data_IF_472154466285
#
_entry.id   IF_472154466285
#
_cell.length_a   1.000
_cell.length_b   1.000
_cell.length_c   1.000
_cell.angle_alpha   90.00
_cell.angle_beta   90.00
_cell.angle_gamma   90.00
#
_symmetry.space_group_name_H-M   'P 1'
#
loop_
_entity.id
_entity.type
_entity.pdbx_description
1 polymer ?
#
# COMPACT_ATOMS: atom_id res chain seq x y z
N UNK A 1 24.31 0.76 50.49
CA UNK A 1 25.18 0.99 49.47
C UNK A 1 25.18 0.42 48.14
N UNK A 2 24.46 0.07 47.36
CA UNK A 2 24.02 -1.32 46.58
C UNK A 2 22.41 -1.17 45.91
N UNK A 3 22.00 -0.32 45.37
CA UNK A 3 21.51 0.09 44.71
C UNK A 3 22.02 0.94 42.89
N UNK A 4 22.72 1.48 43.21
CA UNK A 4 23.41 2.91 42.27
C UNK A 4 24.20 1.42 41.58
N UNK A 5 25.14 0.20 41.33
CA UNK A 5 25.86 -0.88 41.16
C UNK A 5 24.57 -1.12 39.97
N UNK A 6 23.57 -1.58 40.67
CA UNK A 6 22.67 -2.18 39.40
C UNK A 6 22.39 -1.68 38.30
N UNK A 7 22.26 -0.32 38.30
CA UNK A 7 21.65 0.79 37.86
C UNK A 7 22.72 1.36 36.49
N UNK A 8 23.81 1.00 37.12
CA UNK A 8 25.28 1.30 36.35
C UNK A 8 25.97 0.63 35.55
N UNK A 9 25.42 -1.19 35.88
CA UNK A 9 25.19 -2.20 35.04
C UNK A 9 24.00 -2.47 34.12
N UNK A 10 23.46 -1.58 34.38
CA UNK A 10 21.76 -2.42 33.38
C UNK A 10 22.16 -1.16 32.46
N UNK A 11 22.65 0.14 32.85
CA UNK A 11 22.67 1.35 31.56
C UNK A 11 24.35 0.97 30.50
N UNK A 12 25.11 0.23 30.90
CA UNK A 12 26.14 -0.18 30.53
C UNK A 12 25.39 -1.09 29.32
N UNK A 13 25.08 -2.22 29.30
CA UNK A 13 24.12 -3.36 28.72
C UNK A 13 23.27 -2.72 28.13
N UNK A 14 22.53 -1.55 28.35
CA UNK A 14 21.79 -0.94 27.53
C UNK A 14 22.77 -0.88 26.43
N UNK A 15 23.55 0.11 26.61
CA UNK A 15 24.60 0.73 25.43
C UNK A 15 25.05 -0.10 24.94
N UNK A 16 25.57 -1.30 25.11
CA UNK A 16 26.31 -2.04 24.32
C UNK A 16 24.82 -2.90 23.45
N UNK A 17 24.09 -3.17 24.03
CA UNK A 17 23.18 -3.62 23.05
C UNK A 17 22.54 -2.57 22.04
N UNK A 18 22.53 -0.86 22.10
CA UNK A 18 22.24 -0.10 20.96
C UNK A 18 23.40 -0.15 20.61
N UNK A 19 24.28 0.01 20.89
CA UNK A 19 25.54 -0.28 19.99
C UNK A 19 25.71 -1.27 18.66
N UNK A 20 25.50 -2.49 19.60
CA UNK A 20 25.26 -3.79 18.58
C UNK A 20 24.20 -3.65 17.33
N UNK A 21 23.03 -3.06 17.36
CA UNK A 21 21.64 -3.24 16.95
C UNK A 21 22.14 -2.04 16.26
N UNK A 22 22.79 -0.90 16.17
CA UNK A 22 23.34 -0.10 15.75
C UNK A 22 24.36 -0.18 14.24
N UNK A 23 25.33 -0.66 14.72
CA UNK A 23 26.67 -1.69 14.00
C UNK A 23 26.12 -2.84 13.24
N UNK A 24 25.30 -3.56 13.66
CA UNK A 24 24.30 -4.52 12.80
C UNK A 24 23.64 -4.03 11.34
N UNK A 25 22.42 -3.28 12.07
CA UNK A 25 21.71 -2.51 10.75
C UNK A 25 23.10 -1.58 10.04
N UNK A 26 23.80 -0.61 10.62
CA UNK A 26 24.29 0.04 9.31
C UNK A 26 25.40 -1.04 8.27
N UNK A 27 25.72 -2.47 8.86
CA UNK A 27 26.33 -3.31 8.35
C UNK A 27 25.88 -3.79 6.97
N UNK A 28 24.92 -4.19 7.69
CA UNK A 28 23.22 -4.55 6.72
C UNK A 28 23.49 -3.75 5.58
N UNK A 29 22.88 -2.46 5.76
CA UNK A 29 22.63 -1.77 4.98
C UNK A 29 23.38 -1.13 4.09
N UNK A 30 24.91 -1.14 4.16
CA UNK A 30 26.08 -1.07 3.68
C UNK A 30 26.56 -1.78 2.36
N UNK A 31 26.15 -3.67 2.99
CA UNK A 31 26.32 -4.26 2.14
C UNK A 31 25.26 -4.26 1.26
N UNK A 32 24.03 -4.32 1.61
CA UNK A 32 23.05 -4.18 0.42
C UNK A 32 23.28 -2.69 -0.83
N UNK A 33 23.92 -1.71 0.01
CA UNK A 33 23.91 -0.61 -1.19
C UNK A 33 25.01 -1.00 -1.89
N UNK A 34 26.17 -1.54 -1.62
CA UNK A 34 27.27 -2.38 -2.09
C UNK A 34 26.52 -3.08 -3.26
N UNK A 35 26.22 -3.97 -2.79
CA UNK A 35 25.20 -5.00 -3.99
C UNK A 35 24.60 -4.31 -5.25
N UNK A 36 24.21 -3.31 -4.41
CA UNK A 36 23.21 -2.32 -5.58
C UNK A 36 23.94 -1.49 -6.70
N UNK A 37 24.70 -0.73 -6.08
CA UNK A 37 26.54 -0.01 -6.45
C UNK A 37 26.58 -1.16 -7.93
N UNK A 38 27.40 -2.50 -7.25
CA UNK A 38 27.74 -3.07 -8.41
C UNK A 38 27.00 -3.83 -9.73
N UNK A 39 25.60 -4.11 -9.20
CA UNK A 39 24.28 -4.44 -9.73
C UNK A 39 24.32 -3.55 -10.85
N UNK A 40 24.08 -2.22 -10.70
CA UNK A 40 23.95 -0.61 -11.43
C UNK A 40 25.24 -0.78 -12.55
N UNK A 41 26.65 -0.70 -12.17
CA UNK A 41 27.57 -0.84 -12.68
C UNK A 41 27.98 -1.71 -13.45
N UNK A 42 27.53 -3.29 -13.57
CA UNK A 42 27.39 -4.29 -14.45
C UNK A 42 26.36 -4.18 -15.31
N UNK A 43 24.76 -3.77 -15.24
CA UNK A 43 24.06 -3.02 -16.08
C UNK A 43 24.60 -2.59 -17.02
N UNK A 44 25.85 -1.62 -16.86
CA UNK A 44 26.24 -0.25 -17.85
C UNK A 44 27.23 -1.08 -18.69
N UNK A 45 28.17 -2.50 -18.26
CA UNK A 45 29.51 -2.35 -19.00
C UNK A 45 29.29 -4.33 -19.43
N UNK A 46 30.18 -4.60 -20.24
CA UNK A 46 30.40 -5.94 -20.81
C UNK A 46 31.54 -6.40 -20.78
N UNK A 47 32.37 -6.25 -19.63
CA UNK A 47 33.43 -6.94 -19.41
C UNK A 47 33.42 -7.92 -18.49
N UNK A 48 34.38 -8.91 -18.28
CA UNK A 48 34.38 -9.56 -17.12
C UNK A 48 35.94 -9.76 -16.12
N UNK A 49 36.41 -8.68 -16.67
CA UNK A 49 37.99 -9.28 -16.00
C UNK A 49 38.35 -7.89 -14.68
N UNK A 50 36.93 -6.85 -15.23
CA UNK A 50 37.35 -5.73 -14.10
C UNK A 50 36.72 -5.81 -12.81
N UNK A 51 35.46 -6.54 -12.91
CA UNK A 51 34.44 -7.03 -11.55
C UNK A 51 34.84 -7.08 -10.62
N UNK A 52 35.64 -8.04 -10.34
CA UNK A 52 36.31 -8.24 -8.66
C UNK A 52 37.17 -7.29 -8.14
N UNK A 53 37.77 -6.21 -8.88
CA UNK A 53 38.51 -5.25 -8.04
C UNK A 53 37.66 -4.07 -8.17
N UNK A 54 36.42 -3.86 -8.76
CA UNK A 54 35.95 -2.81 -8.92
C UNK A 54 34.49 -3.15 -7.20
N UNK A 55 34.05 -4.48 -7.67
CA UNK A 55 33.29 -5.21 -6.57
C UNK A 55 34.33 -4.90 -4.89
N UNK A 56 35.39 -5.34 -4.80
CA UNK A 56 36.09 -4.46 -3.69
C UNK A 56 36.30 -3.01 -3.54
N UNK A 57 36.60 -2.45 -4.42
CA UNK A 57 36.54 -0.80 -4.02
C UNK A 57 34.86 -0.39 -3.72
N UNK A 58 34.01 -0.62 -4.45
CA UNK A 58 32.82 -0.32 -3.48
C UNK A 58 32.48 -0.40 -2.64
N UNK A 59 32.81 -1.93 -2.02
CA UNK A 59 32.94 -2.31 -0.90
C UNK A 59 33.58 -1.90 0.31
N UNK A 60 34.71 -1.38 -0.35
CA UNK A 60 35.92 -0.05 0.96
C UNK A 60 34.97 1.13 1.11
N UNK A 61 34.26 1.57 -0.22
CA UNK A 61 34.04 2.44 -0.34
C UNK A 61 32.29 2.87 0.69
N UNK A 62 31.91 1.85 0.82
CA UNK A 62 30.43 1.87 1.72
C UNK A 62 31.17 1.21 3.50
N UNK A 63 32.21 0.88 3.39
CA UNK A 63 32.70 0.61 4.61
C UNK A 63 32.19 1.65 6.54
N UNK A 64 31.11 0.79 7.01
CA UNK A 64 30.73 1.87 7.95
C UNK A 64 31.83 1.65 9.24
N UNK A 65 31.92 3.19 9.28
CA UNK A 65 32.87 4.11 10.58
C UNK A 65 32.20 3.30 11.91
N UNK A 66 32.83 2.66 12.75
CA UNK A 66 32.73 1.62 13.52
C UNK A 66 32.76 2.64 15.35
N UNK A 67 33.83 3.50 14.64
CA UNK A 67 34.49 4.27 15.52
C UNK A 67 33.16 5.58 16.20
N UNK A 68 32.56 6.28 15.12
CA UNK A 68 31.63 6.88 15.09
C UNK A 68 30.27 6.59 16.60
N UNK A 69 30.11 5.17 16.13
CA UNK A 69 29.07 4.31 16.42
C UNK A 69 29.74 3.56 18.37
N UNK A 70 30.93 3.50 18.00
CA UNK A 70 31.55 3.60 19.53
C UNK A 70 31.73 4.31 20.62
N UNK A 71 31.82 5.59 19.67
CA UNK A 71 32.27 6.77 20.54
C UNK A 71 30.32 7.53 21.49
N UNK A 72 29.51 7.30 20.79
CA UNK A 72 27.83 7.57 21.17
C UNK A 72 26.86 6.95 20.56
N UNK A 73 26.44 5.71 21.29
CA UNK A 73 25.33 4.38 20.31
C UNK A 73 23.92 5.08 20.32
N UNK A 74 23.15 6.31 21.56
CA UNK A 74 22.33 6.88 21.81
C UNK A 74 22.17 7.84 20.25
N UNK A 75 23.25 8.94 20.34
CA UNK A 75 23.33 9.70 18.84
C UNK A 75 23.41 8.72 17.73
N UNK A 76 24.35 7.76 17.29
CA UNK A 76 24.39 7.60 16.10
C UNK A 76 22.74 6.81 16.05
N UNK A 77 22.68 6.05 16.72
CA UNK A 77 21.01 5.52 17.19
C UNK A 77 19.93 6.70 16.52
N UNK A 78 19.89 7.93 17.35
CA UNK A 78 18.93 8.93 16.92
C UNK A 78 19.33 9.90 15.09
N UNK A 79 20.15 9.61 15.00
CA UNK A 79 20.72 9.97 13.65
C UNK A 79 20.20 9.21 12.66
N UNK A 80 20.42 7.36 12.71
CA UNK A 80 19.76 6.80 12.34
C UNK A 80 18.05 6.61 11.59
N UNK A 81 17.16 6.77 13.20
CA UNK A 81 16.69 6.98 13.21
C UNK A 81 15.16 8.41 12.62
N UNK A 82 16.05 9.33 12.87
CA UNK A 82 16.26 10.57 11.79
C UNK A 82 16.15 10.65 10.56
N UNK A 83 17.13 9.93 9.67
CA UNK A 83 17.66 9.76 8.41
C UNK A 83 16.07 8.60 7.85
N UNK A 84 15.68 7.82 8.61
CA UNK A 84 14.33 6.93 8.37
C UNK A 84 13.51 7.65 8.32
N UNK A 85 13.20 8.36 8.96
CA UNK A 85 12.01 9.31 9.24
C UNK A 85 12.48 10.11 7.81
N UNK A 86 13.49 10.89 7.29
CA UNK A 86 13.56 11.51 6.29
C UNK A 86 13.01 10.45 4.90
N UNK A 87 13.93 9.39 4.81
CA UNK A 87 13.41 8.33 4.00
C UNK A 87 12.25 8.40 3.76
N UNK A 88 11.26 7.64 4.78
CA UNK A 88 10.01 7.62 5.16
C UNK A 88 9.32 9.00 4.52
N UNK A 89 9.33 9.97 4.86
CA UNK A 89 8.80 11.05 4.26
C UNK A 89 8.84 11.06 2.55
N UNK A 90 10.33 10.93 2.05
CA UNK A 90 10.45 11.29 1.07
C UNK A 90 9.88 10.05 0.00
N UNK A 91 9.74 8.68 0.57
CA UNK A 91 8.41 7.57 0.20
C UNK A 91 7.25 7.92 0.35
N UNK A 92 6.78 8.61 1.64
CA UNK A 92 5.64 8.90 1.76
C UNK A 92 4.93 7.65 2.46
N UNK A 93 5.68 7.51 3.34
CA UNK A 93 5.17 6.36 4.49
C UNK A 93 5.87 7.29 6.29
N UNK A 94 5.43 8.65 5.84
CA UNK A 94 5.89 9.44 7.49
C UNK A 94 4.96 10.71 7.28
N UNK A 95 3.63 10.45 7.15
CA UNK A 95 2.55 11.19 7.47
C UNK A 95 2.56 11.46 8.83
N UNK A 96 3.11 11.95 9.95
CA UNK A 96 2.67 12.79 10.95
C UNK A 96 1.02 13.27 11.06
N UNK A 97 0.00 13.42 11.93
CA UNK A 97 -1.27 13.96 11.70
C UNK A 97 -1.43 14.89 12.30
N UNK A 98 -1.00 15.80 11.19
CA UNK A 98 -0.94 17.13 11.71
C UNK A 98 -2.02 17.84 10.80
N UNK A 99 -3.35 18.01 11.36
CA UNK A 99 -4.76 18.23 10.67
C UNK A 99 -5.18 17.35 9.46
N UNK A 100 -6.21 16.68 10.98
CA UNK A 100 -6.84 15.74 9.96
C UNK A 100 -7.80 16.23 8.61
N UNK A 101 -7.59 16.31 7.62
CA UNK A 101 -8.15 17.03 6.91
C UNK A 101 -9.66 15.87 6.37
N UNK A 102 -10.38 16.35 6.49
CA UNK A 102 -11.78 15.55 7.14
C UNK A 102 -12.13 14.96 5.54
N UNK A 103 -11.17 15.13 4.45
CA UNK A 103 -11.24 14.40 3.38
C UNK A 103 -10.43 13.30 3.12
N UNK A 104 -8.86 13.21 4.22
CA UNK A 104 -8.00 12.37 4.80
C UNK A 104 -8.94 11.11 5.74
N UNK A 105 -9.64 11.51 6.07
CA UNK A 105 -10.84 10.66 7.23
C UNK A 105 -11.63 9.80 6.56
N UNK A 106 -11.96 10.62 5.34
CA UNK A 106 -13.34 9.69 5.01
C UNK A 106 -12.35 9.03 3.85
N UNK A 107 -11.37 9.01 3.15
CA UNK A 107 -10.78 8.28 2.11
C UNK A 107 -10.12 6.76 3.54
N UNK A 108 -9.81 7.27 4.76
CA UNK A 108 -9.66 6.05 5.43
C UNK A 108 -10.70 5.21 5.79
N UNK A 109 -11.26 5.52 6.04
CA UNK A 109 -12.94 5.14 6.34
C UNK A 109 -13.62 4.00 5.29
N UNK A 110 -13.12 5.11 4.20
CA UNK A 110 -13.72 4.62 2.42
C UNK A 110 -12.63 2.86 2.26
N UNK A 111 -11.23 3.18 2.62
CA UNK A 111 -10.56 2.15 2.33
C UNK A 111 -11.00 0.80 3.39
N UNK A 112 -11.06 0.80 4.53
CA UNK A 112 -11.50 0.16 5.66
C UNK A 112 -13.23 -0.63 5.07
N UNK A 113 -13.35 0.30 4.54
CA UNK A 113 -15.08 -0.48 4.28
C UNK A 113 -14.79 -1.30 3.08
N UNK A 114 -14.10 -0.77 1.99
CA UNK A 114 -13.33 -1.56 0.59
C UNK A 114 -12.65 -2.89 1.59
N UNK A 115 -12.16 -2.64 2.46
CA UNK A 115 -11.13 -4.41 2.93
C UNK A 115 -12.14 -5.08 3.72
N UNK A 116 -13.28 -4.29 4.15
CA UNK A 116 -14.01 -5.25 4.97
C UNK A 116 -15.56 -5.64 3.95
N UNK A 117 -15.68 -4.83 2.44
CA UNK A 117 -16.41 -5.63 1.59
C UNK A 117 -15.99 -6.81 0.76
N UNK A 118 -13.99 -6.97 0.52
CA UNK A 118 -13.59 -7.60 0.45
C UNK A 118 -12.96 -8.75 0.80
N UNK A 119 -13.04 -8.75 2.25
CA UNK A 119 -13.03 -9.91 3.04
C UNK A 119 -14.51 -10.75 3.02
N UNK A 120 -15.68 -9.68 3.38
CA UNK A 120 -16.65 -10.28 2.97
C UNK A 120 -16.98 -11.52 1.72
N UNK A 121 -16.94 -10.89 0.66
CA UNK A 121 -16.80 -11.07 -0.89
C UNK A 121 -15.80 -12.36 -0.78
N UNK A 122 -14.61 -12.62 -0.07
CA UNK A 122 -13.91 -13.80 0.18
C UNK A 122 -14.12 -14.66 0.75
N UNK A 123 -15.17 -14.52 1.85
CA UNK A 123 -15.80 -15.82 2.69
C UNK A 123 -16.80 -16.61 2.05
N UNK A 124 -17.69 -15.16 1.15
CA UNK A 124 -18.76 -16.02 0.53
C UNK A 124 -18.35 -16.78 -0.75
N UNK A 125 -17.35 -16.61 -1.62
CA UNK A 125 -16.80 -17.76 -2.57
C UNK A 125 -16.03 -18.51 -1.62
N UNK A 126 -15.64 -18.84 -0.36
CA UNK A 126 -15.24 -19.78 0.49
C UNK A 126 -16.53 -20.61 0.84
N UNK A 127 -17.52 -19.92 1.18
CA UNK A 127 -18.51 -20.88 1.74
C UNK A 127 -19.79 -21.51 0.62
N UNK A 128 -19.52 -20.75 -0.95
CA UNK A 128 -19.92 -21.59 -1.99
C UNK A 128 -19.47 -22.43 -2.41
N UNK A 129 -17.87 -22.48 -2.32
CA UNK A 129 -17.01 -23.93 -2.72
C UNK A 129 -17.60 -24.99 -2.28
N UNK A 130 -17.94 -24.99 -1.12
CA UNK A 130 -18.34 -26.21 0.10
C UNK A 130 -19.97 -26.69 -0.53
N UNK A 131 -20.63 -25.59 -1.25
CA UNK A 131 -21.93 -26.35 -1.44
C UNK A 131 -22.14 -26.39 -3.17
N UNK A 132 -20.54 -26.80 -3.92
CA UNK A 132 -20.44 -27.01 -5.13
C UNK A 132 -22.04 -27.99 -6.07
N UNK A 133 -21.97 -28.89 -4.88
CA UNK A 133 -22.56 -29.69 -5.46
C UNK A 133 -24.21 -29.49 -5.52
N UNK A 134 -24.93 -28.60 -4.85
CA UNK A 134 -26.12 -28.14 -4.98
C UNK A 134 -26.45 -26.86 -5.48
N UNK A 135 -26.92 -26.53 -7.05
CA UNK A 135 -26.78 -25.93 -7.96
C UNK A 135 -27.93 -24.69 -7.33
N UNK A 136 -28.91 -25.23 -6.75
CA UNK A 136 -29.83 -23.67 -6.37
C UNK A 136 -29.28 -23.00 -5.14
N UNK A 137 -28.31 -24.09 -3.97
CA UNK A 137 -28.27 -23.22 -2.93
C UNK A 137 -27.33 -23.05 -3.05
N UNK A 138 -26.36 -23.34 -3.83
CA UNK A 138 -25.07 -22.20 -4.37
C UNK A 138 -25.43 -21.00 -5.33
N UNK A 139 -26.25 -20.85 -6.49
CA UNK A 139 -26.83 -19.53 -6.90
C UNK A 139 -27.47 -18.49 -5.74
N UNK A 140 -28.74 -19.03 -4.86
CA UNK A 140 -28.90 -18.44 -4.16
C UNK A 140 -27.80 -17.81 -2.93
N UNK A 141 -27.56 -18.59 -2.45
CA UNK A 141 -25.76 -18.09 -1.84
C UNK A 141 -24.83 -17.27 -1.94
N UNK A 142 -24.73 -17.45 -3.51
CA UNK A 142 -23.50 -16.12 -3.97
C UNK A 142 -24.47 -14.58 -4.39
N UNK A 143 -25.81 -14.86 -4.75
CA UNK A 143 -26.48 -13.80 -4.93
C UNK A 143 -26.70 -13.25 -3.20
N UNK A 144 -27.22 -14.23 -2.72
CA UNK A 144 -27.16 -13.72 -1.16
C UNK A 144 -25.82 -12.55 -0.94
N UNK A 145 -24.43 -13.25 -0.95
CA UNK A 145 -24.01 -12.96 -0.45
C UNK A 145 -23.16 -11.73 -1.06
N UNK A 146 -23.02 -11.94 -2.14
CA UNK A 146 -22.72 -10.70 -3.41
C UNK A 146 -23.74 -9.07 -2.71
N UNK A 147 -25.02 -9.57 -3.19
CA UNK A 147 -26.01 -8.55 -2.14
C UNK A 147 -26.02 -8.02 -1.08
N UNK A 148 -25.62 -8.77 -0.31
CA UNK A 148 -25.10 -8.49 1.24
C UNK A 148 -23.94 -7.34 1.41
N UNK A 149 -22.88 -7.64 0.49
CA UNK A 149 -21.09 -7.05 0.36
C UNK A 149 -21.96 -5.94 0.04
N UNK A 150 -22.06 -5.93 -0.87
CA UNK A 150 -22.48 -4.38 -2.22
C UNK A 150 -23.08 -3.52 -1.19
N UNK A 151 -24.51 -3.94 -0.38
CA UNK A 151 -25.04 -3.45 0.20
C UNK A 151 -24.36 -2.07 1.29
N UNK A 152 -23.59 -3.09 1.74
CA UNK A 152 -22.43 -2.25 2.71
C UNK A 152 -21.55 -0.64 1.93
N UNK A 153 -21.70 -1.02 0.60
CA UNK A 153 -21.30 0.47 -0.10
C UNK A 153 -21.78 1.46 -0.49
N UNK A 154 -23.35 1.29 -0.11
CA UNK A 154 -24.96 1.98 -0.47
C UNK A 154 -24.84 2.67 0.61
N UNK A 155 -24.38 2.76 1.79
CA UNK A 155 -24.43 3.24 3.12
C UNK A 155 -23.72 4.98 3.37
N UNK A 156 -22.39 4.80 2.16
CA UNK A 156 -21.82 6.08 1.86
C UNK A 156 -21.86 6.78 0.66
N UNK A 157 -22.34 5.63 -0.47
CA UNK A 157 -22.19 6.12 -1.60
C UNK A 157 -23.12 7.71 -2.41
N UNK A 158 -22.75 8.30 -2.49
CA UNK A 158 -23.33 9.67 -3.13
C UNK A 158 -23.77 9.26 -4.24
N UNK A 159 -24.94 9.65 -4.60
CA UNK A 159 -26.29 9.52 -5.99
C UNK A 159 -25.89 10.04 -7.27
N UNK A 160 -25.35 11.14 -7.18
CA UNK A 160 -25.09 11.82 -8.53
C UNK A 160 -23.74 10.98 -8.91
N UNK A 161 -22.78 11.17 -8.26
CA UNK A 161 -21.35 10.00 -8.77
C UNK A 161 -21.64 8.52 -8.66
N UNK A 162 -22.43 8.15 -8.27
CA UNK A 162 -23.39 6.62 -8.82
C UNK A 162 -23.78 6.61 -10.41
N UNK A 163 -24.60 7.77 -10.57
CA UNK A 163 -25.57 7.95 -11.87
C UNK A 163 -24.25 8.55 -12.74
N UNK A 164 -23.25 9.04 -12.62
CA UNK A 164 -22.56 8.87 -13.53
C UNK A 164 -21.55 8.07 -14.10
N UNK A 165 -21.07 7.50 -12.91
CA UNK A 165 -20.62 6.24 -12.70
C UNK A 165 -21.15 5.22 -13.66
N UNK A 166 -22.43 5.03 -13.23
CA UNK A 166 -23.55 4.00 -14.08
C UNK A 166 -23.93 4.10 -15.81
N UNK A 167 -23.72 5.38 -16.28
CA UNK A 167 -23.17 5.36 -17.39
C UNK A 167 -22.32 5.04 -17.96
N UNK A 168 -21.31 5.24 -17.07
CA UNK A 168 -19.93 4.02 -18.01
C UNK A 168 -19.00 4.94 -18.62
N UNK A 169 -19.14 6.15 -18.96
CA UNK A 169 -18.41 7.31 -19.64
C UNK A 169 -17.33 7.97 -19.16
N UNK A 170 -16.31 7.24 -18.95
CA UNK A 170 -14.86 7.82 -18.38
C UNK A 170 -14.33 8.45 -19.71
N UNK A 171 -13.96 9.97 -19.23
CA UNK A 171 -13.44 11.20 -20.24
C UNK A 171 -11.75 11.59 -20.04
N UNK A 172 -11.45 11.01 -19.11
CA UNK A 172 -10.25 11.22 -18.37
C UNK A 172 -9.68 11.00 -17.18
N UNK A 173 -8.57 10.48 -17.63
CA UNK A 173 -7.60 9.85 -15.67
C UNK A 173 -6.74 10.71 -15.27
N UNK A 174 -6.44 10.85 -14.11
CA UNK A 174 -5.08 11.61 -13.91
C UNK A 174 -4.45 11.24 -12.68
N UNK A 175 -3.30 10.75 -12.30
CA UNK A 175 -2.75 10.94 -11.33
C UNK A 175 -2.70 12.10 -10.40
N UNK A 176 -2.89 12.56 -9.12
CA UNK A 176 -2.80 13.36 -8.66
C UNK A 176 -1.51 12.89 -7.51
N UNK A 177 -0.87 13.57 -7.15
CA UNK A 177 0.59 13.60 -6.09
C UNK A 177 -0.11 13.67 -5.03
N UNK A 178 -0.01 12.70 -3.84
CA UNK A 178 -0.13 12.41 -2.69
C UNK A 178 0.92 12.93 -1.68
N UNK A 179 1.14 14.15 -1.04
CA UNK A 179 2.50 13.98 -0.56
C UNK A 179 2.58 13.03 0.92
N UNK A 180 1.60 12.37 1.59
CA UNK A 180 1.13 11.43 2.55
C UNK A 180 0.74 10.17 2.25
N UNK A 181 0.68 9.70 0.92
CA UNK A 181 0.58 8.28 0.09
C UNK A 181 0.82 7.89 -1.18
N UNK A 182 0.39 6.76 -1.64
CA UNK A 182 0.30 6.66 -3.33
C UNK A 182 -0.45 7.93 -4.03
N UNK A 183 -0.03 8.13 -5.70
CA UNK A 183 -0.20 8.96 -5.86
C UNK A 183 -2.06 8.52 -5.89
N UNK A 184 -2.75 9.63 -6.32
CA UNK A 184 -4.70 9.52 -6.17
C UNK A 184 -5.05 9.37 -7.62
N UNK A 185 -5.67 8.50 -7.94
CA UNK A 185 -6.32 8.62 -8.97
C UNK A 185 -7.35 9.45 -9.36
N UNK A 186 -7.76 10.09 -9.68
CA UNK A 186 -8.99 10.63 -10.28
C UNK A 186 -9.77 10.58 -11.73
N UNK A 187 -10.34 10.45 -11.42
CA UNK A 187 -11.50 10.04 -12.84
C UNK A 187 -12.29 11.24 -13.35
N UNK A 188 -12.56 11.74 -14.84
CA UNK A 188 -13.38 12.45 -15.38
C UNK A 188 -14.29 12.06 -15.57
N UNK A 189 -15.96 12.26 -15.36
CA UNK A 189 -16.67 10.69 -15.28
C UNK A 189 -17.92 11.90 -16.55
N UNK A 190 -18.72 11.56 -17.29
CA UNK A 190 -19.46 12.24 -17.95
C UNK A 190 -21.03 12.51 -16.90
N UNK A 191 -21.38 13.29 -16.23
CA UNK A 191 -22.81 13.74 -15.79
C UNK A 191 -24.20 13.50 -16.27
N UNK A 192 -23.96 13.55 -17.55
CA UNK A 192 -24.84 13.71 -18.73
C UNK A 192 -25.12 14.58 -19.22
N UNK A 193 -26.22 14.83 -20.08
CA UNK A 193 -26.85 16.52 -20.66
C UNK A 193 -26.89 17.11 -19.88
N UNK A 194 -26.80 18.28 -20.29
CA UNK A 194 -27.11 19.88 -19.55
C UNK A 194 -25.64 20.02 -18.39
N UNK A 195 -24.80 19.16 -18.22
CA UNK A 195 -24.22 18.53 -17.15
C UNK A 195 -22.84 19.04 -17.20
N UNK A 196 -22.21 19.72 -16.35
CA UNK A 196 -20.64 19.61 -16.29
C UNK A 196 -20.01 18.24 -15.88
N UNK A 197 -19.04 17.91 -16.39
CA UNK A 197 -18.50 16.33 -16.43
C UNK A 197 -17.64 16.82 -14.47
N UNK A 198 -18.00 15.27 -13.81
CA UNK A 198 -17.59 15.44 -12.51
C UNK A 198 -16.20 14.79 -12.43
N UNK A 199 -15.31 15.68 -11.03
CA UNK A 199 -14.55 14.83 -10.99
C UNK A 199 -13.97 13.70 -9.48
N UNK A 200 -14.37 12.61 -9.67
CA UNK A 200 -14.55 11.82 -8.96
C UNK A 200 -13.02 11.00 -8.19
N UNK A 201 -12.89 10.71 -7.29
CA UNK A 201 -11.62 9.14 -7.11
C UNK A 201 -12.17 8.03 -7.69
N UNK A 202 -11.05 6.87 -8.23
CA UNK A 202 -11.37 5.94 -9.02
C UNK A 202 -11.57 5.08 -8.64
N UNK A 203 -11.41 4.59 -7.02
CA UNK A 203 -11.57 3.95 -6.31
C UNK A 203 -12.65 4.39 -5.03
N UNK A 204 -13.53 4.78 -5.71
CA UNK A 204 -14.97 5.00 -4.92
C UNK A 204 -16.04 3.87 -4.87
N UNK A 205 -16.91 4.20 -3.97
CA UNK A 205 -17.89 2.93 -4.03
C UNK A 205 -18.74 2.92 -4.85
N UNK A 206 -18.92 4.05 -5.88
CA UNK A 206 -20.22 4.61 -6.15
C UNK A 206 -19.45 3.52 -7.39
N UNK A 207 -18.11 3.62 -8.17
CA UNK A 207 -17.95 2.77 -9.12
C UNK A 207 -17.86 1.46 -9.34
N UNK A 208 -17.99 1.30 -8.21
CA UNK A 208 -18.02 -0.67 -7.92
C UNK A 208 -19.41 -0.58 -8.26
N UNK A 209 -20.51 -0.10 -7.34
CA UNK A 209 -22.02 -0.48 -7.50
C UNK A 209 -22.31 -0.13 -9.04
N UNK A 210 -21.93 0.83 -9.68
CA UNK A 210 -22.10 1.11 -11.11
C UNK A 210 -21.77 0.15 -11.48
N UNK A 211 -20.39 -0.57 -11.55
CA UNK A 211 -20.09 -1.55 -12.49
C UNK A 211 -20.85 -3.38 -12.24
N UNK A 212 -20.67 -3.07 -10.75
CA UNK A 212 -22.18 -4.64 -10.51
C UNK A 212 -23.75 -4.52 -10.84
N UNK A 213 -24.04 -3.39 -10.88
CA UNK A 213 -25.13 -2.45 -11.52
C UNK A 213 -25.38 -2.98 -12.99
N UNK A 214 -24.06 -2.97 -13.60
CA UNK A 214 -23.83 -2.99 -14.92
C UNK A 214 -23.93 -4.60 -16.02
N UNK A 215 -23.13 -5.46 -14.93
CA UNK A 215 -22.64 -7.00 -15.11
C UNK A 215 -24.23 -7.31 -14.71
N UNK A 216 -25.08 -6.92 -13.46
CA UNK A 216 -26.47 -7.49 -12.98
C UNK A 216 -27.11 -7.31 -14.54
N UNK A 217 -27.11 -6.06 -15.15
CA UNK A 217 -28.08 -5.30 -16.10
C UNK A 217 -27.64 -6.47 -17.46
N UNK A 218 -26.16 -7.08 -17.42
CA UNK A 218 -26.32 -7.58 -18.89
C UNK A 218 -25.77 -9.06 -18.60
N UNK A 219 -26.70 -9.77 -17.09
CA UNK A 219 -27.23 -11.09 -17.38
C UNK A 219 -25.47 -12.11 -16.86
N UNK A 220 -24.28 -10.98 -16.32
CA UNK A 220 -23.22 -11.97 -16.16
C UNK A 220 -23.75 -12.53 -14.35
N UNK A 221 -22.91 -13.43 -14.08
CA UNK A 221 -23.12 -14.66 -13.59
C UNK A 221 -23.13 -14.47 -11.93
N UNK A 222 -23.40 -14.33 -10.81
CA UNK A 222 -23.13 -13.72 -9.42
C UNK A 222 -21.42 -14.07 -9.33
N UNK A 223 -21.35 -15.21 -9.39
CA UNK A 223 -20.14 -15.48 -9.55
C UNK A 223 -18.72 -14.34 -9.79
N UNK A 224 -19.13 -14.63 -11.87
CA UNK A 224 -18.54 -13.71 -11.88
C UNK A 224 -17.85 -12.26 -11.49
N UNK A 225 -19.18 -11.51 -11.57
CA UNK A 225 -19.46 -10.51 -10.68
C UNK A 225 -18.74 -10.22 -9.67
N UNK A 226 -18.66 -11.26 -8.16
CA UNK A 226 -18.09 -11.74 -7.36
C UNK A 226 -16.50 -11.39 -7.74
N UNK A 227 -15.92 -12.02 -8.35
CA UNK A 227 -14.42 -12.23 -9.10
C UNK A 227 -14.30 -11.26 -9.77
N UNK A 228 -15.19 -10.64 -10.65
CA UNK A 228 -14.20 -9.40 -10.97
C UNK A 228 -14.13 -8.11 -9.80
N UNK A 229 -15.44 -7.95 -9.02
CA UNK A 229 -14.97 -7.12 -8.42
C UNK A 229 -14.11 -7.19 -6.97
N UNK A 230 -13.86 -8.60 -6.67
CA UNK A 230 -12.29 -8.92 -5.91
C UNK A 230 -11.21 -8.58 -6.60
N UNK A 231 -10.99 -8.70 -8.03
CA UNK A 231 -9.81 -8.34 -8.41
C UNK A 231 -10.18 -6.82 -9.25
N UNK A 232 -10.93 -5.96 -8.41
CA UNK A 232 -10.90 -4.33 -9.11
C UNK A 232 -10.89 -4.06 -7.49
N UNK A 233 -11.15 -4.79 -6.17
CA UNK A 233 -10.44 -4.60 -4.82
C UNK A 233 -9.18 -5.15 -5.07
N UNK A 234 -8.51 -6.10 -5.41
CA UNK A 234 -7.68 -6.14 -5.06
C UNK A 234 -6.29 -5.13 -5.29
N UNK A 235 -5.61 -5.32 -4.52
CA UNK A 235 -3.76 -4.42 -5.16
C UNK A 235 -3.71 -4.71 -6.65
N UNK A 236 -3.86 -5.73 -7.51
CA UNK A 236 -3.68 -5.90 -8.58
C UNK A 236 -4.60 -5.09 -9.58
N UNK A 237 -5.35 -4.47 -9.11
CA UNK A 237 -5.93 -3.17 -10.52
C UNK A 237 -4.64 -2.55 -11.19
N UNK A 238 -4.83 -2.80 -12.33
CA UNK A 238 -3.56 -1.84 -12.76
C UNK A 238 -3.21 -0.33 -12.97
N UNK A 239 -4.37 0.15 -12.22
CA UNK A 239 -3.70 1.74 -11.78
C UNK A 239 -3.36 1.95 -10.19
N UNK A 240 -3.14 0.59 -9.15
CA UNK A 240 -2.64 0.54 -8.15
C UNK A 240 -0.53 0.30 -8.10
N UNK A 241 -0.12 0.61 -9.72
CA UNK A 241 1.23 0.45 -9.30
C UNK A 241 1.96 1.66 -9.01
N UNK A 242 1.28 2.10 -7.91
CA UNK A 242 1.73 3.33 -6.66
C UNK A 242 2.60 2.82 -5.93
N UNK A 243 3.11 1.00 -5.96
CA UNK A 243 3.66 0.47 -4.70
C UNK A 243 4.94 0.17 -5.21
N UNK A 244 5.22 0.67 -6.24
CA UNK A 244 6.60 0.76 -6.42
C UNK A 244 7.58 1.91 -6.07
#
# INVERSE_FOLDING_TARGET
MGLDDRQVDNDVLELELIREVVLARRRQDSIVLAALTLGAELLDHAGDEATATRAAQILHAHRVDESEVTRDPRAALRADMARDLRRARRIGLGCTPGEADPASERRRRQTELLCEVRADLLEVVRRCRRFRFDRIAFADGIDQGLAAATGKLEVGADRETYLAWRRGMVLKLSEVPDPGGPPRVLATVDAGPGRAPLLVEWDSCERRLALVARMKRAGVSPLEICDRLLADLSMSSPLRYSVR
#
